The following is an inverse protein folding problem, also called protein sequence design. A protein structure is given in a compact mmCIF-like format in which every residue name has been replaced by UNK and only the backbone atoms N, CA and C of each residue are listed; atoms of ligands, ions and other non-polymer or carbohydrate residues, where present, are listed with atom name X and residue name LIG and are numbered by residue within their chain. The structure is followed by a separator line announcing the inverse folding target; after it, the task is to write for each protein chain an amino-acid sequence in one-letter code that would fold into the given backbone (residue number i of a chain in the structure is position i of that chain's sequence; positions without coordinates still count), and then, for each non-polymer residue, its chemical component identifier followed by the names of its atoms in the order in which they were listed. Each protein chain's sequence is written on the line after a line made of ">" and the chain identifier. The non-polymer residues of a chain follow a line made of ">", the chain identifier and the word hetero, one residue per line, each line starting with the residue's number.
data_IF_452763856447
#
_entry.id   IF_452763856447
#
_cell.length_a   1.000
_cell.length_b   1.000
_cell.length_c   1.000
_cell.angle_alpha   90.00
_cell.angle_beta   90.00
_cell.angle_gamma   90.00
#
_symmetry.space_group_name_H-M   'P 1'
#
loop_
_entity.id
_entity.type
_entity.pdbx_description
1 polymer ?
#
# COMPACT_ATOMS: atom_id res chain seq x y z
N UNK A 1 5.12 30.17 14.32
CA UNK A 1 4.22 30.10 15.02
C UNK A 1 2.98 30.37 14.31
N UNK A 2 2.57 29.13 14.02
CA UNK A 2 1.36 29.16 13.25
C UNK A 2 0.12 29.59 13.78
N UNK A 3 -0.52 30.52 13.35
CA UNK A 3 -1.52 31.43 13.73
C UNK A 3 -2.95 30.54 13.84
N UNK A 4 -3.06 29.31 13.17
CA UNK A 4 -4.14 28.51 13.69
C UNK A 4 -4.53 28.57 15.00
N UNK A 5 -6.02 29.07 15.21
CA UNK A 5 -6.66 28.88 16.23
C UNK A 5 -6.82 27.56 17.05
N UNK A 6 -6.30 27.62 18.67
CA UNK A 6 -6.35 26.67 19.57
C UNK A 6 -8.06 26.49 19.93
N UNK A 7 -7.60 24.75 20.25
CA UNK A 7 -9.47 24.28 21.09
C UNK A 7 -10.39 25.52 21.82
N UNK A 8 -9.20 26.10 22.29
CA UNK A 8 -9.73 27.44 23.53
C UNK A 8 -10.14 28.77 22.69
N UNK A 9 -9.30 28.37 21.83
CA UNK A 9 -9.73 30.21 20.97
C UNK A 9 -11.38 29.97 20.05
N UNK A 10 -11.50 28.61 19.49
CA UNK A 10 -12.34 28.24 19.05
C UNK A 10 -13.97 28.54 20.06
N UNK A 11 -13.16 27.60 21.57
CA UNK A 11 -14.46 27.61 22.24
C UNK A 11 -14.59 29.48 22.65
N UNK A 12 -13.91 29.95 22.82
CA UNK A 12 -14.17 31.55 23.54
C UNK A 12 -15.23 32.03 22.04
N UNK A 13 -14.23 31.93 20.56
CA UNK A 13 -15.20 32.72 19.83
C UNK A 13 -16.49 31.96 19.43
N UNK A 14 -16.84 30.78 20.10
CA UNK A 14 -18.43 29.91 19.84
C UNK A 14 -18.66 30.96 21.05
N UNK A 15 -18.42 31.31 21.91
CA UNK A 15 -19.19 31.86 23.11
C UNK A 15 -19.85 33.43 22.91
N UNK A 16 -18.74 33.93 22.03
CA UNK A 16 -18.61 35.32 21.87
C UNK A 16 -19.72 35.68 20.46
N UNK A 17 -19.83 34.55 19.78
CA UNK A 17 -20.35 34.54 18.17
C UNK A 17 -19.84 35.17 17.43
N UNK A 18 -18.20 34.76 17.55
CA UNK A 18 -17.67 35.63 16.26
C UNK A 18 -17.38 34.30 15.26
N UNK A 19 -17.26 34.47 13.99
CA UNK A 19 -16.24 34.23 12.92
C UNK A 19 -15.20 33.16 13.03
N UNK A 20 -15.34 32.13 13.16
CA UNK A 20 -13.99 31.42 12.89
C UNK A 20 -12.88 31.29 12.07
N UNK A 21 -13.23 32.10 11.00
CA UNK A 21 -12.64 32.12 10.10
C UNK A 21 -11.86 33.83 9.85
N UNK A 22 -12.51 34.24 10.58
CA UNK A 22 -11.74 36.39 11.26
C UNK A 22 -10.25 35.78 12.35
N UNK A 23 -10.48 34.63 12.95
CA UNK A 23 -9.54 34.60 13.81
C UNK A 23 -8.06 33.55 13.04
N UNK A 24 -8.16 32.79 11.57
CA UNK A 24 -7.27 32.80 11.24
C UNK A 24 -6.30 33.61 10.43
N UNK A 25 -4.75 33.69 10.31
CA UNK A 25 -4.10 34.47 10.06
C UNK A 25 -4.92 34.48 8.14
N UNK A 26 -4.29 35.21 7.64
CA UNK A 26 -4.29 35.60 5.82
C UNK A 26 -3.78 34.25 5.41
N UNK A 27 -2.14 34.15 5.50
CA UNK A 27 -2.09 32.42 5.31
C UNK A 27 -3.36 31.25 4.83
N UNK A 28 -3.46 31.03 5.86
CA UNK A 28 -4.44 29.99 5.53
C UNK A 28 -5.75 30.34 4.70
N UNK A 29 -6.17 31.59 4.56
CA UNK A 29 -7.43 31.80 4.02
C UNK A 29 -7.52 31.34 2.19
N UNK A 30 -8.46 30.51 1.68
CA UNK A 30 -9.13 30.27 0.75
C UNK A 30 -8.15 31.18 -0.55
N UNK A 31 -8.43 32.45 -0.17
CA UNK A 31 -8.36 33.23 -1.50
C UNK A 31 -6.54 33.22 -1.87
N UNK A 32 -5.94 33.32 -0.50
CA UNK A 32 -4.25 32.81 -0.56
C UNK A 32 -3.89 31.79 -1.25
N UNK A 33 -5.02 30.99 -0.89
CA UNK A 33 -4.86 29.29 -1.81
C UNK A 33 -4.71 29.54 -2.83
N UNK A 34 -5.72 30.14 -3.57
CA UNK A 34 -6.06 30.13 -4.62
C UNK A 34 -4.86 31.01 -5.44
N UNK A 35 -4.28 32.52 -5.07
CA UNK A 35 -3.41 33.28 -5.31
C UNK A 35 -2.11 32.48 -5.56
N UNK A 36 -2.01 31.67 -4.49
CA UNK A 36 -0.63 30.52 -4.55
C UNK A 36 -0.70 29.64 -5.54
N UNK A 37 -1.67 29.46 -6.30
CA UNK A 37 -1.68 28.22 -7.10
C UNK A 37 -2.43 29.49 -8.60
N UNK A 38 -2.81 30.58 -8.83
CA UNK A 38 -3.19 31.20 -9.67
C UNK A 38 -1.96 31.05 -11.17
N UNK A 39 -1.43 30.73 -10.99
CA UNK A 39 -0.04 30.79 -11.93
C UNK A 39 0.12 29.65 -12.37
N UNK A 40 0.03 29.62 -13.85
CA UNK A 40 -0.02 27.87 -14.34
C UNK A 40 1.49 27.23 -13.86
N UNK A 41 1.51 25.85 -13.66
CA UNK A 41 2.82 24.69 -13.58
C UNK A 41 2.66 24.60 -14.70
N UNK A 42 3.80 25.31 -15.50
CA UNK A 42 4.28 24.93 -16.87
C UNK A 42 4.97 23.04 -16.89
N UNK A 43 4.50 22.45 -17.96
CA UNK A 43 4.83 21.20 -17.82
C UNK A 43 6.47 21.11 -18.07
N UNK A 44 7.59 20.49 -17.17
CA UNK A 44 8.75 20.43 -17.66
C UNK A 44 9.42 19.68 -18.93
N UNK A 45 9.57 20.53 -19.87
CA UNK A 45 9.78 19.98 -21.11
C UNK A 45 10.90 18.62 -21.31
N UNK A 46 10.56 18.05 -22.31
CA UNK A 46 11.41 16.95 -22.73
C UNK A 46 12.84 17.10 -22.33
N UNK A 47 13.62 16.00 -21.33
CA UNK A 47 14.87 16.50 -21.16
C UNK A 47 15.80 16.53 -21.63
N UNK A 48 15.73 16.05 -23.37
CA UNK A 48 16.76 16.09 -24.34
C UNK A 48 16.92 17.65 -24.96
N UNK A 49 15.97 18.41 -23.96
CA UNK A 49 15.74 20.03 -24.60
C UNK A 49 16.39 20.89 -23.27
N UNK A 50 16.82 20.23 -22.59
CA UNK A 50 17.44 20.69 -20.76
C UNK A 50 19.17 20.89 -21.66
N UNK A 51 19.12 22.28 -21.48
CA UNK A 51 20.28 22.97 -20.82
C UNK A 51 21.17 22.60 -19.85
N UNK A 52 21.78 22.11 -19.50
CA UNK A 52 22.34 21.65 -18.21
C UNK A 52 23.85 21.95 -17.59
N UNK A 53 24.52 23.32 -17.51
CA UNK A 53 25.68 23.28 -17.02
C UNK A 53 26.71 22.74 -16.61
N UNK A 54 27.76 22.47 -16.76
CA UNK A 54 28.97 21.21 -16.76
C UNK A 54 28.65 21.49 -15.51
N UNK A 55 29.41 22.48 -14.12
CA UNK A 55 29.17 22.43 -12.96
C UNK A 55 28.19 21.46 -12.52
N UNK A 56 26.95 21.63 -12.97
CA UNK A 56 25.73 20.92 -12.67
C UNK A 56 26.04 19.14 -13.22
N UNK A 57 26.26 19.12 -14.15
CA UNK A 57 26.32 18.04 -14.78
C UNK A 57 27.84 16.91 -14.11
N UNK A 58 28.44 17.52 -13.77
CA UNK A 58 29.51 17.44 -12.56
C UNK A 58 28.94 16.76 -11.71
N UNK A 59 28.48 17.28 -10.80
CA UNK A 59 27.91 16.63 -9.57
C UNK A 59 27.08 15.18 -9.69
N UNK A 60 28.10 14.36 -9.01
CA UNK A 60 27.48 12.90 -8.45
C UNK A 60 26.65 13.34 -7.14
N UNK A 61 25.40 13.04 -7.55
CA UNK A 61 24.27 12.89 -6.12
C UNK A 61 23.94 11.79 -5.98
N UNK A 62 24.94 11.21 -4.89
CA UNK A 62 25.04 9.91 -4.21
C UNK A 62 23.65 9.56 -3.80
N UNK A 63 22.62 8.61 -3.67
CA UNK A 63 21.54 7.77 -2.49
C UNK A 63 22.17 7.75 -0.93
N UNK A 64 21.39 8.60 -0.33
CA UNK A 64 21.64 8.46 0.97
C UNK A 64 21.72 7.00 1.97
N UNK A 65 22.63 6.85 1.96
CA UNK A 65 23.08 5.40 2.74
C UNK A 65 21.97 4.76 4.00
N UNK A 66 21.32 5.60 4.14
CA UNK A 66 20.40 5.21 4.98
C UNK A 66 19.36 3.58 4.76
N UNK A 67 19.35 2.59 5.28
CA UNK A 67 18.31 1.81 5.13
C UNK A 67 16.93 2.68 5.53
N UNK A 68 15.86 2.66 5.23
CA UNK A 68 14.59 2.32 5.76
C UNK A 68 14.74 1.72 7.35
N UNK A 69 14.45 2.12 8.37
CA UNK A 69 13.97 1.16 9.70
C UNK A 69 13.09 0.56 9.50
N UNK A 70 12.56 -0.79 9.37
CA UNK A 70 11.66 -1.60 9.89
C UNK A 70 10.77 -0.62 10.56
N UNK A 71 9.62 -0.11 10.37
CA UNK A 71 8.91 1.24 10.81
C UNK A 71 8.59 0.72 12.17
N UNK A 72 8.05 -0.97 12.34
CA UNK A 72 7.52 -1.95 13.44
C UNK A 72 8.64 -2.18 13.68
N UNK A 73 9.03 -2.61 15.32
CA UNK A 73 10.35 -3.55 16.03
C UNK A 73 9.40 -4.45 15.93
N UNK A 74 10.21 -5.65 15.35
CA UNK A 74 9.50 -6.85 15.31
C UNK A 74 9.57 -7.44 16.51
N UNK A 75 9.00 -6.79 17.94
CA UNK A 75 8.61 -7.00 19.16
C UNK A 75 7.49 -7.93 19.19
N UNK A 76 6.89 -8.58 19.83
CA UNK A 76 6.07 -9.86 19.65
C UNK A 76 4.55 -8.77 20.28
N UNK A 77 3.71 -9.09 19.87
CA UNK A 77 2.30 -8.75 20.36
C UNK A 77 2.25 -8.38 21.67
N UNK A 78 2.28 -7.50 21.96
CA UNK A 78 1.97 -7.40 23.76
C UNK A 78 -0.11 -7.34 24.03
N UNK A 79 -0.40 -8.44 23.94
CA UNK A 79 -1.97 -8.87 24.45
C UNK A 79 -2.72 -7.66 25.48
N UNK A 80 -3.55 -6.52 25.21
CA UNK A 80 -3.91 -6.20 25.83
C UNK A 80 -4.84 -7.00 26.88
N UNK A 81 -5.25 -6.37 28.25
CA UNK A 81 -5.82 -7.21 29.17
C UNK A 81 -7.67 -7.90 28.54
N UNK A 82 -8.10 -7.07 27.78
CA UNK A 82 -9.21 -7.33 26.91
C UNK A 82 -9.11 -8.56 25.92
N UNK A 83 -8.24 -8.83 25.40
CA UNK A 83 -7.77 -9.27 24.44
C UNK A 83 -7.90 -11.35 24.84
N UNK A 84 -9.01 -11.31 24.22
CA UNK A 84 -9.39 -12.79 24.33
C UNK A 84 -8.31 -13.38 23.23
N UNK A 85 -8.08 -14.55 23.63
CA UNK A 85 -6.44 -15.29 22.81
C UNK A 85 -7.38 -16.59 22.59
N UNK A 86 -8.03 -16.19 21.32
CA UNK A 86 -8.41 -17.65 20.59
C UNK A 86 -7.98 -17.99 20.21
N UNK A 87 -7.94 -19.10 20.73
CA UNK A 87 -6.55 -20.46 19.99
C UNK A 87 -7.37 -20.97 19.14
N UNK A 88 -6.41 -20.31 17.74
CA UNK A 88 -6.98 -21.10 16.76
C UNK A 88 -6.98 -22.54 16.36
N UNK A 89 -8.51 -23.01 16.48
CA UNK A 89 -8.02 -24.37 15.81
C UNK A 89 -7.91 -24.75 14.35
N UNK A 90 -7.39 -25.76 14.21
CA UNK A 90 -6.78 -26.03 12.81
C UNK A 90 -7.83 -26.75 11.47
N UNK A 91 -8.14 -25.81 10.78
CA UNK A 91 -9.18 -26.31 10.34
C UNK A 91 -9.36 -28.03 9.53
N UNK A 92 -8.27 -28.28 9.43
CA UNK A 92 -8.24 -29.55 8.93
C UNK A 92 -8.28 -30.91 9.48
N UNK A 93 -7.95 -30.54 11.18
CA UNK A 93 -8.60 -31.88 11.84
C UNK A 93 -9.21 -31.46 12.98
N UNK A 94 -9.73 -29.68 13.83
CA UNK A 94 -10.18 -29.29 14.81
C UNK A 94 -10.14 -28.91 15.77
N UNK A 95 -8.55 -29.42 15.89
CA UNK A 95 -7.54 -29.34 17.33
C UNK A 95 -7.52 -28.02 16.90
N UNK A 96 -6.87 -27.88 18.43
CA UNK A 96 -5.58 -25.96 19.06
C UNK A 96 -4.79 -26.71 19.11
N UNK A 97 -3.64 -25.53 18.88
CA UNK A 97 -2.19 -25.87 19.23
C UNK A 97 -1.40 -26.11 18.41
N UNK A 98 -2.06 -26.20 16.79
CA UNK A 98 -1.37 -25.83 15.57
C UNK A 98 -2.19 -25.91 14.61
N UNK A 99 -1.83 -24.98 12.72
CA UNK A 99 -2.53 -24.91 11.57
C UNK A 99 -2.63 -25.68 11.02
N UNK A 100 -3.26 -25.67 9.46
CA UNK A 100 -3.76 -26.77 8.81
C UNK A 100 -2.22 -26.78 7.66
N UNK A 101 -1.19 -26.02 7.75
CA UNK A 101 -0.26 -25.53 7.38
C UNK A 101 1.08 -26.75 7.83
N UNK A 102 0.46 -26.73 9.33
CA UNK A 102 1.87 -28.14 10.28
C UNK A 102 0.92 -28.62 11.20
N UNK A 103 -0.50 -29.66 10.62
CA UNK A 103 -0.87 -30.42 10.71
C UNK A 103 -0.83 -31.10 10.06
N UNK A 104 -0.24 -33.11 11.17
CA UNK A 104 0.16 -34.12 10.56
C UNK A 104 -1.07 -34.59 9.97
N UNK A 105 -2.62 -34.59 10.25
CA UNK A 105 -3.25 -35.47 9.47
C UNK A 105 -3.26 -35.16 7.88
N UNK A 106 -3.67 -36.10 7.15
CA UNK A 106 -3.69 -36.39 5.99
C UNK A 106 -4.81 -34.94 5.35
N UNK A 107 -4.74 -34.29 4.17
CA UNK A 107 -5.40 -33.23 3.79
C UNK A 107 -6.60 -34.06 3.45
N UNK A 108 -7.81 -33.14 3.68
CA UNK A 108 -9.29 -33.67 3.96
C UNK A 108 -9.17 -33.91 2.33
N UNK A 109 -9.74 -35.13 1.85
CA UNK A 109 -10.05 -35.11 0.41
C UNK A 109 -11.35 -34.55 0.20
N UNK A 110 -10.84 -33.33 -0.68
CA UNK A 110 -12.12 -32.62 -0.99
C UNK A 110 -12.83 -33.66 -1.88
N UNK A 111 -13.70 -34.19 -1.90
CA UNK A 111 -14.52 -34.78 -3.26
C UNK A 111 -15.81 -34.24 -3.23
N UNK A 112 -15.05 -32.64 -3.42
CA UNK A 112 -15.70 -31.45 -3.63
C UNK A 112 -16.70 -32.00 -5.37
N UNK A 113 -17.79 -31.40 -5.72
CA UNK A 113 -18.52 -31.66 -6.73
C UNK A 113 -17.84 -31.31 -8.13
N UNK A 114 -17.15 -32.19 -8.90
CA UNK A 114 -16.97 -31.88 -9.88
C UNK A 114 -17.64 -31.24 -11.01
N UNK A 115 -17.58 -29.80 -10.93
CA UNK A 115 -18.10 -28.38 -11.65
C UNK A 115 -17.47 -28.63 -13.20
N UNK A 116 -17.97 -28.94 -14.46
CA UNK A 116 -17.72 -29.05 -15.44
C UNK A 116 -18.13 -27.58 -15.83
N UNK A 117 -16.62 -27.20 -15.63
CA UNK A 117 -16.43 -25.35 -15.97
C UNK A 117 -16.27 -25.59 -17.29
N UNK A 118 -17.00 -24.65 -18.17
CA UNK A 118 -16.67 -24.98 -19.43
C UNK A 118 -15.10 -24.10 -19.74
N UNK A 119 -15.31 -24.86 -21.24
CA UNK A 119 -13.58 -24.24 -21.91
C UNK A 119 -13.34 -23.31 -22.14
N UNK A 120 -14.24 -22.60 -22.00
CA UNK A 120 -13.96 -21.31 -22.27
C UNK A 120 -13.68 -20.40 -20.96
N UNK A 121 -14.29 -20.91 -20.10
CA UNK A 121 -13.66 -20.08 -18.64
C UNK A 121 -12.59 -20.85 -17.66
N UNK A 122 -11.68 -21.77 -18.34
CA UNK A 122 -10.66 -22.75 -17.81
C UNK A 122 -9.66 -22.07 -18.20
N UNK A 123 -8.48 -21.81 -17.17
CA UNK A 123 -7.77 -20.77 -17.17
C UNK A 123 -6.22 -21.79 -18.43
N UNK A 124 -6.09 -20.84 -18.86
CA UNK A 124 -4.86 -21.53 -20.07
C UNK A 124 -3.81 -20.88 -19.67
N UNK A 125 -2.70 -21.37 -19.91
CA UNK A 125 -1.05 -21.78 -19.56
C UNK A 125 -0.68 -20.41 -20.22
N UNK A 126 -0.11 -19.23 -20.49
CA UNK A 126 0.54 -18.34 -20.27
C UNK A 126 1.35 -18.63 -21.28
N UNK A 127 1.86 -19.86 -21.65
CA UNK A 127 3.14 -20.40 -22.51
C UNK A 127 2.43 -20.68 -23.61
N UNK A 128 1.94 -21.77 -23.42
CA UNK A 128 1.42 -22.90 -24.68
C UNK A 128 -0.15 -22.54 -24.97
N UNK A 129 -0.71 -21.72 -24.08
CA UNK A 129 -2.22 -21.72 -23.99
C UNK A 129 -3.28 -22.77 -24.00
N UNK A 130 -2.61 -24.08 -23.12
CA UNK A 130 -3.23 -25.41 -23.45
C UNK A 130 -4.12 -25.48 -21.95
N UNK A 131 -5.17 -26.05 -21.65
CA UNK A 131 -5.82 -26.17 -20.16
C UNK A 131 -5.05 -27.42 -19.51
N UNK A 132 -5.50 -27.17 -18.29
CA UNK A 132 -4.53 -28.31 -17.36
C UNK A 132 -3.39 -28.20 -16.47
N UNK A 133 -2.89 -27.24 -16.81
CA UNK A 133 -1.08 -27.01 -16.57
C UNK A 133 -0.90 -25.21 -16.45
N UNK A 134 -0.12 -24.87 -15.35
CA UNK A 134 0.52 -23.37 -15.78
C UNK A 134 1.62 -23.23 -16.28
N UNK A 135 2.03 -21.99 -16.18
CA UNK A 135 3.45 -21.62 -16.84
C UNK A 135 4.58 -22.28 -16.25
N UNK A 136 4.61 -22.89 -14.99
CA UNK A 136 5.79 -23.46 -14.59
C UNK A 136 5.19 -24.56 -14.43
N UNK A 137 4.92 -25.70 -15.47
CA UNK A 137 4.66 -26.99 -15.11
C UNK A 137 4.31 -26.92 -16.62
N UNK A 138 4.39 -25.87 -17.91
CA UNK A 138 4.56 -26.03 -18.74
C UNK A 138 5.29 -26.68 -19.48
N UNK A 139 5.36 -27.66 -20.32
CA UNK A 139 6.40 -28.88 -20.89
C UNK A 139 7.04 -27.96 -22.22
N UNK A 140 6.46 -26.90 -22.63
CA UNK A 140 6.93 -25.76 -23.48
C UNK A 140 7.97 -24.62 -22.62
N UNK A 141 7.82 -24.12 -21.64
CA UNK A 141 8.91 -23.73 -20.96
C UNK A 141 9.81 -23.17 -21.12
N UNK A 142 11.39 -24.15 -21.80
CA UNK A 142 12.14 -23.78 -22.22
C UNK A 142 12.61 -23.14 -23.78
N UNK A 143 11.27 -22.60 -24.17
CA UNK A 143 11.32 -23.04 -26.12
C UNK A 143 11.60 -21.14 -25.81
N UNK A 144 11.56 -20.29 -24.85
CA UNK A 144 11.55 -18.96 -24.92
C UNK A 144 12.62 -18.45 -24.64
N UNK A 145 13.43 -18.91 -24.91
CA UNK A 145 15.13 -18.03 -24.94
C UNK A 145 15.92 -18.05 -26.43
N UNK A 146 15.53 -17.20 -27.10
CA UNK A 146 16.11 -16.36 -28.03
C UNK A 146 15.97 -14.82 -27.66
#
# INVERSE_FOLDING_TARGET
>A
MDHFPCSHALAAARERNLDFTSLCADYYKRETLIDAYSVPIMPVGHPSSWVVPSDIASRVVLNPKSKRQSGRPMEGRHASSSEKTTTQSCRRCGQSGHNSRRCSNPPMVNEGPSISVPDEYRRKCSICHSIGHNKQTCPEKDSTVE
#
